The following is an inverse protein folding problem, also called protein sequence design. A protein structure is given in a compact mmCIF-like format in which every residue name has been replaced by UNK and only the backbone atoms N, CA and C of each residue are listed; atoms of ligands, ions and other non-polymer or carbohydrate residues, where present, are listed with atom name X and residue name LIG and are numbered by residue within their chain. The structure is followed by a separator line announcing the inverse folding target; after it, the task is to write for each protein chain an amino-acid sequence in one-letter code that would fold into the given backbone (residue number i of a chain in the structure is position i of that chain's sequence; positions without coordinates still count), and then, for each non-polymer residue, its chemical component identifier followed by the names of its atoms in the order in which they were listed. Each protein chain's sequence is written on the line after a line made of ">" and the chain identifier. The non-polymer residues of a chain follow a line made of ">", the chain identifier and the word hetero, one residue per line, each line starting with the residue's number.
data_IF_000764581460
#
_entry.id   IF_000764581460
#
_cell.length_a   1.000
_cell.length_b   1.000
_cell.length_c   1.000
_cell.angle_alpha   90.00
_cell.angle_beta   90.00
_cell.angle_gamma   90.00
#
_symmetry.space_group_name_H-M   'P 1'
#
loop_
_entity.id
_entity.type
_entity.pdbx_description
1 polymer ?
#
# COMPACT_ATOMS: atom_id res chain seq x y z
N UNK A 1 -19.69 -7.67 -16.73
CA UNK A 1 -18.45 -6.62 -17.84
C UNK A 1 -17.14 -7.14 -16.61
N UNK A 2 -16.04 -7.36 -17.14
CA UNK A 2 -14.63 -7.61 -16.84
C UNK A 2 -14.24 -6.00 -16.13
N UNK A 3 -13.40 -6.34 -14.85
CA UNK A 3 -13.10 -5.20 -13.92
C UNK A 3 -11.73 -4.40 -14.53
N UNK A 4 -11.13 -5.39 -15.97
CA UNK A 4 -10.04 -4.36 -16.52
C UNK A 4 -10.63 -4.99 -17.70
N UNK A 5 -9.95 -3.68 -18.76
CA UNK A 5 -9.72 -3.96 -19.84
C UNK A 5 -7.90 -4.09 -20.36
N UNK A 6 -7.71 -5.08 -21.40
CA UNK A 6 -6.01 -5.02 -21.90
C UNK A 6 -5.70 -4.10 -22.52
N UNK A 7 -6.73 -2.98 -22.69
CA UNK A 7 -6.27 -1.87 -23.14
C UNK A 7 -6.98 -0.08 -22.39
N UNK A 8 -6.84 -0.69 -21.17
CA UNK A 8 -7.20 0.17 -20.36
C UNK A 8 -5.97 1.59 -20.65
N UNK A 9 -6.84 2.56 -20.28
CA UNK A 9 -5.82 3.71 -20.78
C UNK A 9 -5.44 4.09 -21.90
N UNK A 10 -5.39 3.07 -22.75
CA UNK A 10 -5.29 3.43 -24.14
C UNK A 10 -6.11 4.29 -24.99
N UNK A 11 -5.72 5.09 -26.18
CA UNK A 11 -6.80 5.92 -26.72
C UNK A 11 -7.74 5.05 -27.68
N UNK A 12 -8.84 5.32 -27.96
CA UNK A 12 -9.63 4.76 -28.64
C UNK A 12 -9.12 4.74 -30.09
N UNK A 13 -8.66 5.54 -30.78
CA UNK A 13 -8.48 5.46 -31.96
C UNK A 13 -7.31 4.78 -32.40
N UNK A 14 -7.32 3.74 -33.51
CA UNK A 14 -7.46 2.46 -33.90
C UNK A 14 -5.49 2.65 -34.48
N UNK A 15 -5.11 4.11 -34.81
CA UNK A 15 -3.49 3.72 -35.56
C UNK A 15 -2.79 3.93 -33.89
N UNK A 16 -3.53 4.92 -32.96
CA UNK A 16 -2.72 5.39 -31.27
C UNK A 16 -2.76 3.89 -30.91
N UNK A 17 -3.92 2.97 -30.79
CA UNK A 17 -4.15 2.34 -29.79
C UNK A 17 -3.18 1.14 -30.87
N UNK A 18 -2.78 0.92 -31.39
CA UNK A 18 -2.00 -0.25 -32.22
C UNK A 18 -0.50 -0.11 -31.44
N UNK A 19 -0.29 1.32 -31.75
CA UNK A 19 1.20 1.74 -31.10
C UNK A 19 0.98 1.86 -29.69
N UNK A 20 0.32 2.08 -28.85
CA UNK A 20 0.48 1.83 -27.56
C UNK A 20 0.27 0.45 -27.60
N UNK A 21 -0.54 -0.65 -27.85
CA UNK A 21 0.05 -1.88 -27.47
C UNK A 21 1.27 -2.58 -27.64
N UNK A 22 1.90 -1.93 -29.41
CA UNK A 22 2.92 -2.85 -29.32
C UNK A 22 4.32 -1.98 -28.32
N UNK A 23 4.38 -0.67 -27.95
CA UNK A 23 5.15 -0.04 -26.86
C UNK A 23 4.83 -1.09 -25.66
N UNK A 24 3.96 -1.22 -25.22
CA UNK A 24 3.20 -1.78 -24.06
C UNK A 24 3.95 -3.04 -23.69
N UNK A 25 3.16 -3.78 -24.44
CA UNK A 25 3.71 -5.56 -24.91
C UNK A 25 5.54 -5.37 -25.01
N UNK A 26 6.24 -4.10 -25.32
CA UNK A 26 7.52 -4.50 -24.86
C UNK A 26 8.32 -4.38 -23.60
N UNK A 27 7.35 -3.50 -22.77
CA UNK A 27 8.05 -3.40 -21.62
C UNK A 27 6.86 -4.07 -20.24
N UNK A 28 5.94 -4.55 -20.64
CA UNK A 28 4.76 -4.92 -19.48
C UNK A 28 5.53 -5.70 -18.31
N UNK A 29 6.16 -6.64 -18.94
CA UNK A 29 6.74 -7.81 -17.82
C UNK A 29 8.14 -7.07 -17.43
N UNK A 30 8.90 -5.43 -18.01
CA UNK A 30 9.89 -5.82 -17.10
C UNK A 30 10.10 -5.45 -15.24
N UNK A 31 11.20 -5.86 -14.82
CA UNK A 31 11.32 -5.46 -13.20
C UNK A 31 11.10 -4.44 -12.89
N UNK A 32 9.98 -4.32 -11.88
CA UNK A 32 9.11 -2.79 -11.53
C UNK A 32 10.43 -2.20 -10.70
N UNK A 33 11.09 -0.82 -10.78
CA UNK A 33 11.80 -0.50 -10.20
C UNK A 33 11.18 0.42 -9.12
N UNK A 34 10.91 0.77 -7.92
CA UNK A 34 10.37 1.63 -7.63
C UNK A 34 11.13 2.22 -5.88
N UNK A 35 11.89 3.33 -6.62
CA UNK A 35 13.13 4.32 -6.05
C UNK A 35 12.35 4.67 -5.11
N UNK A 36 11.29 5.29 -4.56
CA UNK A 36 10.65 6.04 -3.53
C UNK A 36 9.91 5.12 -3.48
N UNK A 37 9.10 5.45 -1.85
CA UNK A 37 8.03 4.62 -1.31
C UNK A 37 7.70 4.52 0.48
N UNK A 38 7.16 3.99 0.87
CA UNK A 38 6.47 4.44 2.36
C UNK A 38 5.98 3.01 2.50
N UNK A 39 6.33 2.00 1.93
CA UNK A 39 6.28 0.84 2.26
C UNK A 39 6.74 0.28 3.69
N UNK A 40 5.92 -0.89 4.78
CA UNK A 40 6.74 -0.86 6.26
C UNK A 40 7.79 -1.89 6.09
N UNK A 41 9.20 -1.95 6.11
CA UNK A 41 10.09 -2.46 6.09
C UNK A 41 10.31 -4.34 7.38
N UNK A 42 9.34 -3.38 7.84
CA UNK A 42 9.00 -4.74 8.97
C UNK A 42 8.15 -6.04 8.14
N UNK A 43 7.29 -5.87 7.07
CA UNK A 43 7.01 -6.72 6.30
C UNK A 43 7.83 -7.60 5.72
N UNK A 44 8.60 -7.06 5.16
CA UNK A 44 9.72 -8.25 4.59
C UNK A 44 11.08 -8.52 5.06
N UNK A 45 10.99 -7.99 6.85
CA UNK A 45 11.91 -8.63 7.39
C UNK A 45 11.26 -9.77 8.05
N UNK A 46 9.55 -9.85 9.27
CA UNK A 46 9.27 -10.97 9.40
C UNK A 46 9.02 -11.98 8.57
N UNK A 47 8.03 -11.29 7.31
CA UNK A 47 7.90 -12.01 6.11
C UNK A 47 6.13 -13.21 7.27
N UNK A 48 5.52 -12.25 8.14
CA UNK A 48 3.79 -13.02 8.54
C UNK A 48 2.92 -12.45 7.45
N UNK A 49 1.79 -13.39 7.72
CA UNK A 49 0.64 -12.70 6.57
C UNK A 49 0.34 -11.54 7.03
N UNK A 50 -0.49 -10.88 5.98
CA UNK A 50 -1.32 -9.91 5.57
C UNK A 50 -2.30 -10.22 6.82
N UNK A 51 -2.99 -9.89 7.91
CA UNK A 51 -4.03 -9.81 9.36
C UNK A 51 -5.48 -10.09 8.68
N UNK A 52 -5.81 -9.16 7.62
CA UNK A 52 -6.82 -9.47 6.77
C UNK A 52 -7.21 -7.98 5.71
N UNK A 53 -8.54 -8.19 4.86
CA UNK A 53 -8.07 -7.06 3.83
C UNK A 53 -8.05 -5.67 4.11
N UNK A 54 -9.65 -5.53 5.09
CA UNK A 54 -9.26 -3.80 5.41
C UNK A 54 -8.31 -3.80 5.78
N UNK A 55 -7.40 -4.30 6.81
CA UNK A 55 -6.32 -3.27 7.60
C UNK A 55 -4.73 -3.67 6.29
N UNK A 56 -5.04 -4.62 5.35
CA UNK A 56 -4.23 -4.25 4.30
C UNK A 56 -4.53 -2.85 3.08
N UNK A 57 -5.59 -3.21 2.83
CA UNK A 57 -6.07 -2.43 1.63
C UNK A 57 -6.87 -1.07 2.00
N UNK A 58 -7.52 -1.09 3.52
CA UNK A 58 -8.01 0.20 3.76
C UNK A 58 -7.66 1.01 5.08
N UNK A 59 -7.34 0.56 5.60
CA UNK A 59 -7.20 1.20 7.05
C UNK A 59 -5.90 2.32 6.55
N UNK A 60 -5.05 1.59 6.15
CA UNK A 60 -3.69 1.95 5.57
C UNK A 60 -4.28 3.28 4.64
N UNK A 61 -4.96 3.43 3.60
CA UNK A 61 -4.93 4.12 2.58
C UNK A 61 -5.88 5.49 2.81
N UNK A 62 -5.08 6.56 2.55
CA UNK A 62 -5.63 7.51 2.88
C UNK A 62 -6.17 8.49 1.56
N UNK A 63 -6.06 7.76 0.30
CA UNK A 63 -6.94 8.04 -0.60
C UNK A 63 -8.51 7.66 -0.55
N UNK A 64 -8.62 6.62 0.24
CA UNK A 64 -9.63 5.59 0.20
C UNK A 64 -10.34 6.60 1.53
N UNK A 65 -9.99 6.60 2.18
CA UNK A 65 -10.70 6.92 3.71
C UNK A 65 -10.74 8.77 3.46
N UNK A 66 -9.90 9.26 2.92
CA UNK A 66 -10.35 10.48 2.36
C UNK A 66 -11.47 10.94 1.71
N UNK A 67 -11.82 10.18 0.48
CA UNK A 67 -12.84 10.16 -0.07
C UNK A 67 -13.98 9.93 0.69
N UNK A 68 -14.10 8.59 1.46
CA UNK A 68 -15.12 8.46 2.36
C UNK A 68 -15.70 9.45 3.55
N UNK A 69 -14.28 9.65 3.97
CA UNK A 69 -14.72 11.58 4.73
C UNK A 69 -15.42 12.69 4.16
N UNK A 70 -15.03 13.03 2.97
CA UNK A 70 -15.39 13.92 2.14
C UNK A 70 -16.97 13.72 2.32
N UNK A 71 -17.71 12.37 2.36
CA UNK A 71 -19.02 12.37 2.24
C UNK A 71 -19.69 12.08 3.61
N UNK A 72 -19.12 12.49 5.08
CA UNK A 72 -19.62 12.15 6.15
C UNK A 72 -19.37 11.04 6.71
N UNK A 73 -18.39 10.18 5.97
CA UNK A 73 -18.04 8.70 6.76
C UNK A 73 -17.11 9.27 7.92
N UNK A 74 -17.40 8.32 9.05
CA UNK A 74 -16.03 9.16 9.97
C UNK A 74 -15.23 8.08 9.90
N UNK A 75 -13.86 8.45 9.92
CA UNK A 75 -12.62 8.00 10.08
C UNK A 75 -12.64 6.51 11.04
N UNK A 76 -12.94 7.00 12.25
CA UNK A 76 -13.13 6.10 13.20
C UNK A 76 -13.87 4.87 12.83
N UNK A 77 -14.78 4.87 12.24
CA UNK A 77 -15.76 3.86 11.47
C UNK A 77 -14.89 2.85 10.25
N UNK A 78 -13.87 3.21 9.77
CA UNK A 78 -12.82 2.91 9.22
C UNK A 78 -11.70 2.55 9.67
N UNK A 79 -11.50 2.52 11.30
CA UNK A 79 -10.10 1.75 11.88
C UNK A 79 -8.84 2.84 11.49
N UNK A 80 -9.38 4.18 11.60
CA UNK A 80 -8.18 4.84 10.96
C UNK A 80 -7.23 5.36 12.60
N UNK A 81 -6.68 4.99 13.20
CA UNK A 81 -5.80 5.47 14.79
C UNK A 81 -6.76 6.76 14.79
N UNK A 82 -7.17 7.33 15.83
CA UNK A 82 -7.09 8.89 16.66
C UNK A 82 -5.56 8.81 17.14
N UNK A 83 -5.72 10.25 17.80
CA UNK A 83 -4.36 10.69 18.27
C UNK A 83 -4.67 10.89 19.70
N UNK A 84 -5.72 10.71 20.45
CA UNK A 84 -6.25 10.76 21.63
C UNK A 84 -6.37 9.01 22.24
N UNK A 85 -6.08 8.01 21.11
CA UNK A 85 -6.16 6.60 21.64
C UNK A 85 -7.89 6.47 21.65
N UNK A 86 -9.47 6.92 21.72
CA UNK A 86 -10.65 6.76 21.46
C UNK A 86 -10.87 5.92 20.52
N UNK A 87 -11.56 5.02 21.35
CA UNK A 87 -11.95 3.26 20.21
C UNK A 87 -12.58 3.76 18.74
N UNK A 88 -11.47 2.98 17.93
CA UNK A 88 -11.91 2.41 16.66
C UNK A 88 -12.68 1.36 16.07
N UNK A 89 -13.87 1.27 14.97
CA UNK A 89 -14.10 0.21 14.54
C UNK A 89 -12.38 -0.90 13.99
N UNK A 90 -12.46 -2.48 14.59
CA UNK A 90 -11.77 -2.84 14.82
C UNK A 90 -12.02 -4.38 14.07
N UNK A 91 -13.60 -4.64 13.60
CA UNK A 91 -14.06 -6.03 12.75
C UNK A 91 -13.72 -5.07 11.08
N UNK A 92 -12.27 -5.91 10.80
CA UNK A 92 -12.06 -5.78 9.24
C UNK A 92 -13.01 -5.90 8.44
N UNK A 93 -14.01 -7.13 8.74
CA UNK A 93 -15.26 -6.83 7.60
C UNK A 93 -16.46 -5.84 7.56
N UNK A 94 -16.63 -5.30 8.90
CA UNK A 94 -17.60 -3.97 8.95
C UNK A 94 -16.82 -2.83 8.54
N UNK A 95 -15.09 -2.71 8.28
CA UNK A 95 -14.72 -1.71 7.82
C UNK A 95 -14.72 -1.88 6.14
N UNK A 96 -14.51 -3.14 5.73
CA UNK A 96 -14.88 -3.65 4.10
C UNK A 96 -16.05 -3.36 3.80
N UNK A 97 -17.31 -3.73 4.40
CA UNK A 97 -18.39 -3.55 3.78
C UNK A 97 -19.09 -2.00 3.75
N UNK A 98 -18.59 -0.96 4.56
CA UNK A 98 -18.66 0.00 4.57
C UNK A 98 -18.00 0.74 3.45
N UNK A 99 -16.70 0.50 3.09
CA UNK A 99 -16.02 0.43 2.26
C UNK A 99 -16.50 0.24 0.76
N UNK A 100 -17.20 -1.12 0.73
CA UNK A 100 -17.66 -1.61 -0.35
C UNK A 100 -19.11 -0.59 -0.71
N UNK A 101 -20.00 -0.43 -0.09
CA UNK A 101 -21.26 0.25 -0.09
C UNK A 101 -20.85 1.53 -0.80
N UNK A 102 -19.88 2.29 -0.50
CA UNK A 102 -19.61 3.11 -0.76
C UNK A 102 -18.64 3.21 -1.76
N UNK A 103 -18.48 2.11 -2.63
CA UNK A 103 -17.14 2.23 -3.60
C UNK A 103 -17.20 2.56 -4.87
N UNK A 104 -19.03 3.07 -5.06
CA UNK A 104 -19.99 3.94 -6.40
C UNK A 104 -18.96 5.52 -6.08
N UNK A 105 -18.36 6.18 -5.10
CA UNK A 105 -17.74 7.13 -5.16
C UNK A 105 -16.50 7.22 -6.54
N UNK A 106 -15.67 5.86 -5.68
CA UNK A 106 -14.38 6.17 -6.95
C UNK A 106 -14.61 6.76 -8.33
N UNK A 107 -16.08 6.35 -9.13
CA UNK A 107 -15.85 6.35 -10.18
C UNK A 107 -15.26 7.44 -10.96
N UNK A 108 -14.24 7.37 -11.59
CA UNK A 108 -13.27 8.29 -12.42
C UNK A 108 -12.32 8.44 -12.13
N UNK A 109 -12.07 7.97 -10.74
CA UNK A 109 -10.86 8.02 -10.17
C UNK A 109 -9.38 7.01 -10.35
N UNK A 110 -8.29 7.58 -9.62
CA UNK A 110 -7.04 6.76 -9.99
C UNK A 110 -7.58 5.36 -9.13
N UNK A 111 -8.18 5.32 -7.84
CA UNK A 111 -8.56 4.83 -7.09
C UNK A 111 -8.98 3.49 -7.45
N UNK A 112 -10.35 3.97 -8.05
CA UNK A 112 -11.50 2.37 -9.00
C UNK A 112 -9.89 2.06 -10.06
N UNK A 113 -9.32 2.17 -10.65
CA UNK A 113 -8.20 1.74 -11.70
C UNK A 113 -7.43 0.89 -10.81
N UNK A 114 -6.98 1.48 -9.88
CA UNK A 114 -5.82 0.33 -8.78
C UNK A 114 -6.72 -0.83 -8.33
N UNK A 115 -7.67 -0.97 -7.35
CA UNK A 115 -8.49 -1.52 -6.91
C UNK A 115 -9.18 -2.75 -7.82
N UNK A 116 -9.84 -2.07 -8.60
CA UNK A 116 -9.97 -3.28 -10.00
C UNK A 116 -8.91 -4.38 -10.59
N UNK A 117 -8.00 -3.30 -10.38
CA UNK A 117 -6.61 -4.18 -11.01
C UNK A 117 -6.20 -5.15 -9.95
N UNK A 118 -6.02 -4.59 -8.74
CA UNK A 118 -5.67 -5.25 -7.59
C UNK A 118 -6.67 -6.94 -7.76
N UNK A 119 -8.29 -6.51 -7.62
CA UNK A 119 -9.24 -7.54 -7.83
C UNK A 119 -8.81 -8.52 -8.47
N UNK A 120 -8.74 -8.16 -9.75
CA UNK A 120 -8.70 -8.88 -11.01
C UNK A 120 -7.86 -9.99 -11.02
N UNK A 121 -6.29 -9.03 -10.46
CA UNK A 121 -4.73 -9.60 -11.36
C UNK A 121 -4.60 -10.34 -10.04
N UNK A 122 -4.61 -9.44 -8.96
CA UNK A 122 -4.23 -10.27 -7.86
C UNK A 122 -4.83 -11.46 -6.33
N UNK A 123 -5.90 -11.00 -6.68
CA UNK A 123 -6.86 -11.64 -5.89
C UNK A 123 -8.16 -12.56 -7.21
N UNK A 124 -7.58 -12.68 -8.11
CA UNK A 124 -8.70 -13.53 -9.26
C UNK A 124 -9.81 -13.01 -9.29
N UNK A 125 -10.48 -11.99 -8.54
CA UNK A 125 -12.00 -11.60 -8.65
C UNK A 125 -12.21 -10.61 -9.86
N UNK A 126 -13.22 -11.32 -10.89
CA UNK A 126 -13.48 -10.53 -11.50
C UNK A 126 -14.60 -9.83 -11.29
N UNK A 127 -15.19 -10.18 -10.34
CA UNK A 127 -16.85 -9.28 -10.12
C UNK A 127 -17.10 -8.04 -9.55
N UNK A 128 -17.67 -6.86 -10.00
CA UNK A 128 -17.62 -5.90 -9.26
C UNK A 128 -17.81 -5.71 -8.15
N UNK A 129 -17.08 -5.13 -6.91
CA UNK A 129 -17.40 -4.83 -5.61
C UNK A 129 -18.54 -3.55 -5.76
N UNK A 130 -19.48 -4.47 -4.63
CA UNK A 130 -20.83 -3.62 -4.10
C UNK A 130 -20.69 -4.07 -2.68
N UNK A 131 -22.04 -3.42 -2.07
CA UNK A 131 -22.78 -3.69 -0.99
C UNK A 131 -23.33 -5.61 -0.96
N UNK A 132 -23.99 -5.76 -2.21
CA UNK A 132 -24.23 -7.18 -2.14
C UNK A 132 -23.18 -8.01 -2.71
N UNK A 133 -22.01 -7.72 -2.97
CA UNK A 133 -20.26 -8.85 -3.44
C UNK A 133 -19.38 -8.62 -2.26
N UNK A 134 -19.81 -7.45 -0.97
CA UNK A 134 -19.03 -7.61 -0.29
C UNK A 134 -18.19 -8.34 0.89
N UNK A 135 -19.04 -9.35 1.37
CA UNK A 135 -19.02 -10.46 2.06
C UNK A 135 -18.06 -11.65 1.22
N UNK A 136 -18.54 -11.64 0.29
CA UNK A 136 -17.73 -12.75 -0.90
C UNK A 136 -16.04 -12.20 -1.42
N UNK A 137 -16.08 -10.93 -1.38
CA UNK A 137 -14.80 -10.56 -2.15
C UNK A 137 -14.07 -10.68 -0.59
N UNK A 138 -14.32 -10.01 0.72
CA UNK A 138 -13.86 -10.25 1.97
C UNK A 138 -13.25 -11.74 1.99
N UNK A 139 -13.89 -12.30 2.42
CA UNK A 139 -13.49 -14.11 2.20
C UNK A 139 -12.75 -14.44 1.31
N UNK A 140 -13.19 -14.42 0.30
CA UNK A 140 -11.76 -14.54 -1.08
C UNK A 140 -10.56 -13.95 -0.46
N UNK A 141 -10.38 -12.62 -0.37
CA UNK A 141 -9.46 -12.25 -0.18
C UNK A 141 -8.75 -12.67 1.18
N UNK A 142 -8.93 -12.16 2.27
CA UNK A 142 -9.20 -13.28 3.39
C UNK A 142 -7.85 -14.47 3.66
N UNK A 143 -8.62 -15.48 2.50
CA UNK A 143 -8.70 -16.60 2.41
C UNK A 143 -7.07 -17.18 2.02
N UNK A 144 -6.89 -15.81 0.79
CA UNK A 144 -5.69 -16.46 0.06
C UNK A 144 -4.20 -15.59 0.76
N UNK A 145 -4.81 -14.55 1.41
CA UNK A 145 -3.86 -13.66 2.59
C UNK A 145 -3.12 -14.97 3.53
N UNK A 146 -3.94 -15.84 3.57
CA UNK A 146 -3.15 -16.94 4.56
C UNK A 146 -2.46 -18.00 3.60
N UNK A 147 -2.63 -17.85 2.32
CA UNK A 147 -1.67 -18.84 1.66
C UNK A 147 -0.12 -17.73 1.66
N UNK A 148 1.28 -19.35 1.03
CA UNK A 148 2.24 -18.97 1.36
C UNK A 148 2.86 -18.23 0.19
N UNK A 149 1.95 -18.55 -0.98
CA UNK A 149 2.25 -17.43 -2.15
C UNK A 149 1.44 -16.36 -1.85
N UNK A 150 1.18 -15.31 -0.59
CA UNK A 150 0.61 -14.13 -0.44
C UNK A 150 1.23 -13.74 0.82
N UNK A 151 2.87 -14.26 1.46
CA UNK A 151 3.19 -13.51 2.09
C UNK A 151 4.09 -12.68 1.36
N UNK A 152 4.62 -11.25 2.30
CA UNK A 152 5.38 -10.18 1.55
C UNK A 152 6.93 -10.06 0.64
N UNK A 153 7.62 -11.36 1.11
CA UNK A 153 8.57 -11.88 0.06
C UNK A 153 7.99 -12.65 -1.29
N UNK A 154 7.04 -13.47 -0.87
CA UNK A 154 6.69 -14.28 -2.17
C UNK A 154 5.55 -13.45 -3.16
N UNK A 155 5.20 -12.41 -2.48
CA UNK A 155 4.42 -11.13 -3.31
C UNK A 155 5.58 -10.04 -4.12
N UNK A 156 6.48 -9.98 -3.42
CA UNK A 156 7.64 -9.06 -3.85
C UNK A 156 8.52 -9.96 -5.13
N UNK A 157 8.44 -10.94 -5.20
CA UNK A 157 9.31 -11.70 -5.87
C UNK A 157 7.87 -12.05 -7.04
N UNK A 158 6.67 -12.51 -7.20
CA UNK A 158 5.68 -12.14 -7.89
C UNK A 158 5.24 -11.16 -8.72
N UNK A 159 6.03 -10.11 -8.10
CA UNK A 159 5.14 -9.14 -8.22
C UNK A 159 6.95 -8.52 -9.55
N UNK A 160 7.93 -9.05 -9.80
CA UNK A 160 8.97 -8.84 -9.93
C UNK A 160 9.39 -7.53 -9.82
N UNK A 161 9.84 -6.87 -8.72
CA UNK A 161 10.22 -6.47 -8.00
C UNK A 161 11.61 -6.46 -7.95
N UNK A 162 12.54 -5.88 -9.02
CA UNK A 162 14.29 -5.31 -8.70
C UNK A 162 14.48 -5.18 -7.32
N UNK A 163 13.70 -3.46 -6.65
CA UNK A 163 14.21 -2.93 -6.03
C UNK A 163 12.95 -2.20 -5.11
N UNK A 164 12.67 -2.11 -4.17
CA UNK A 164 12.18 -0.90 -3.16
C UNK A 164 12.85 -0.38 -2.44
N UNK A 165 12.72 1.07 -2.36
CA UNK A 165 12.73 2.28 -1.50
C UNK A 165 11.43 2.44 -0.56
N UNK A 166 12.22 2.20 1.11
CA UNK A 166 11.07 2.70 1.93
C UNK A 166 11.70 3.59 2.63
N UNK A 167 11.29 4.79 3.09
CA UNK A 167 11.64 6.29 3.88
C UNK A 167 11.87 6.20 5.36
N UNK A 168 12.77 6.20 5.93
CA UNK A 168 13.09 6.74 7.27
C UNK A 168 13.56 7.85 7.79
N UNK A 169 13.08 7.98 8.62
CA UNK A 169 13.42 9.51 9.76
C UNK A 169 15.04 9.31 9.91
N UNK A 170 15.73 10.50 10.05
CA UNK A 170 17.26 10.50 10.59
C UNK A 170 17.30 9.65 11.96
N UNK A 171 16.28 9.72 12.54
CA UNK A 171 16.84 8.93 13.46
C UNK A 171 16.11 7.35 13.95
N UNK A 172 15.86 7.13 12.66
CA UNK A 172 15.60 5.58 13.14
C UNK A 172 16.58 4.39 12.69
N UNK A 173 16.61 3.10 13.49
CA UNK A 173 17.35 2.61 13.87
C UNK A 173 17.75 1.42 12.42
N UNK A 174 17.18 1.80 11.75
CA UNK A 174 17.26 0.64 10.39
C UNK A 174 17.04 -0.68 11.01
N UNK A 175 16.83 -1.32 12.05
CA UNK A 175 16.91 -2.79 12.85
C UNK A 175 15.92 -3.69 11.20
N UNK A 176 15.07 -3.30 10.58
CA UNK A 176 14.45 -4.22 9.49
C UNK A 176 15.06 -3.88 8.70
N UNK A 177 15.89 -3.47 8.03
CA UNK A 177 16.42 -3.35 6.73
C UNK A 177 17.78 -4.42 6.86
N UNK A 178 18.61 -4.23 8.24
CA UNK A 178 19.03 -5.25 8.58
C UNK A 178 18.91 -6.95 8.76
N UNK A 179 17.84 -6.91 9.42
CA UNK A 179 16.91 -8.03 9.66
C UNK A 179 16.71 -8.67 8.16
N UNK A 180 16.47 -7.87 6.90
CA UNK A 180 16.29 -8.64 5.39
C UNK A 180 17.47 -8.65 5.02
N UNK A 181 18.30 -7.81 4.94
CA UNK A 181 19.88 -8.06 4.64
C UNK A 181 20.55 -9.52 5.05
N UNK A 182 20.33 -9.72 6.72
CA UNK A 182 21.04 -10.89 7.33
C UNK A 182 20.37 -11.99 7.22
N UNK A 183 19.14 -11.94 6.39
CA UNK A 183 18.05 -13.43 6.60
C UNK A 183 18.63 -14.14 5.55
N UNK A 184 19.26 -13.97 4.53
CA UNK A 184 19.46 -14.87 3.04
C UNK A 184 18.57 -14.58 2.26
N UNK A 185 17.48 -13.71 2.35
CA UNK A 185 16.77 -13.27 1.15
C UNK A 185 17.32 -12.19 0.04
N UNK A 186 17.41 -12.59 -1.07
CA UNK A 186 17.39 -11.50 -2.07
C UNK A 186 16.72 -10.93 -2.55
N UNK A 187 15.87 -10.19 -2.10
CA UNK A 187 14.96 -8.90 -2.29
C UNK A 187 15.57 -7.85 -1.62
N UNK A 188 15.74 -6.93 -2.98
CA UNK A 188 16.70 -5.49 -2.48
C UNK A 188 15.67 -4.34 -2.20
N UNK A 189 15.39 -4.82 -0.80
CA UNK A 189 14.72 -3.63 0.12
C UNK A 189 15.60 -2.48 0.51
N UNK A 190 15.73 -1.39 0.45
CA UNK A 190 16.60 0.36 0.35
C UNK A 190 15.86 0.82 1.15
N UNK A 191 16.88 1.87 2.05
CA UNK A 191 16.27 2.80 2.94
C UNK A 191 16.77 4.50 2.06
N UNK A 192 15.64 5.03 2.03
CA UNK A 192 16.00 6.80 1.79
C UNK A 192 15.45 7.48 3.07
N UNK A 193 16.88 8.58 3.30
CA UNK A 193 16.84 9.58 4.11
C UNK A 193 16.40 10.79 4.39
N UNK A 194 15.14 10.13 5.00
CA UNK A 194 14.09 11.52 5.36
C UNK A 194 14.39 12.27 6.86
N UNK A 195 15.37 13.54 6.43
CA UNK A 195 15.32 14.44 7.77
C UNK A 195 14.73 15.14 8.22
N UNK A 196 13.55 15.24 7.81
CA UNK A 196 12.12 16.78 8.32
C UNK A 196 12.17 17.08 10.08
N UNK A 197 11.97 15.82 10.64
CA UNK A 197 12.50 16.28 11.61
C UNK A 197 13.52 16.57 12.38
N UNK A 198 14.78 16.95 12.11
CA UNK A 198 15.67 17.70 12.39
C UNK A 198 16.49 18.64 11.71
N UNK A 199 15.55 18.90 10.78
CA UNK A 199 15.47 20.13 9.90
C UNK A 199 14.96 21.38 9.70
N UNK A 200 13.32 21.04 9.97
CA UNK A 200 12.54 21.75 9.89
C UNK A 200 12.09 22.20 11.74
N UNK A 201 12.50 23.30 11.95
CA UNK A 201 12.34 24.15 13.17
C UNK A 201 10.46 23.78 13.77
N UNK A 202 9.75 23.88 12.93
CA UNK A 202 8.13 23.74 13.12
C UNK A 202 7.64 22.74 13.17
N UNK A 203 8.53 21.35 12.79
CA UNK A 203 8.40 20.24 13.12
C UNK A 203 8.24 20.05 14.92
N UNK A 204 7.34 19.29 15.07
CA UNK A 204 6.81 18.60 16.38
C UNK A 204 8.21 18.04 17.20
N UNK A 205 8.41 18.55 18.16
CA UNK A 205 9.60 17.71 19.21
C UNK A 205 10.91 17.97 18.53
N UNK A 206 10.83 19.41 17.08
CA UNK A 206 11.84 19.19 16.73
C UNK A 206 13.36 19.34 17.72
N UNK A 207 13.49 20.56 19.01
CA UNK A 207 14.35 20.16 19.63
C UNK A 207 15.11 19.14 20.10
N UNK A 208 13.94 18.20 20.75
CA UNK A 208 14.06 17.21 21.05
C UNK A 208 14.56 15.72 20.31
N UNK A 209 14.09 16.17 19.17
CA UNK A 209 14.63 15.34 18.21
C UNK A 209 16.34 15.68 17.73
N UNK A 210 16.62 17.01 17.56
CA UNK A 210 18.37 17.72 17.66
C UNK A 210 19.18 16.98 18.41
N UNK A 211 18.30 16.83 19.90
CA UNK A 211 18.78 16.45 21.05
C UNK A 211 19.26 14.40 20.76
N UNK A 212 18.36 13.90 20.50
CA UNK A 212 18.38 12.53 19.93
C UNK A 212 19.50 12.33 18.73
N UNK A 213 19.68 13.38 17.94
CA UNK A 213 20.58 13.33 16.85
C UNK A 213 22.43 13.53 17.27
N UNK A 214 22.26 14.51 17.93
CA UNK A 214 23.33 14.53 18.61
C UNK A 214 23.69 13.21 20.10
N UNK A 215 23.19 12.66 20.54
CA UNK A 215 23.29 11.40 20.71
C UNK A 215 23.86 10.27 20.08
N UNK A 216 23.26 9.89 18.55
CA UNK A 216 23.20 9.08 18.16
C UNK A 216 24.26 8.83 17.37
N UNK A 217 24.83 10.25 16.96
CA UNK A 217 25.86 10.59 15.77
C UNK A 217 27.46 11.02 16.76
N UNK A 218 27.19 11.14 18.42
CA UNK A 218 28.26 11.72 18.86
C UNK A 218 28.73 13.11 18.90
N UNK A 219 27.38 13.93 17.56
CA UNK A 219 27.71 15.28 17.45
C UNK A 219 27.36 16.16 18.30
N UNK A 220 27.62 17.59 18.37
CA UNK A 220 27.44 18.73 18.60
C UNK A 220 26.39 19.21 17.65
N UNK A 221 24.93 19.17 18.34
CA UNK A 221 24.04 19.55 16.71
C UNK A 221 23.01 20.87 16.99
#
# INVERSE_FOLDING_TARGET
>A
MALTNADLLFPAEARPLSIARDLYAGIKDLPIISPHGHTDPRWYALNEPFPDPAQLLIVPDHYIFRMLFSQGVRLEALGVPTLDGAPVETDGRAIWRLFAEHYHLFRGTPTRLWFDHVLAHLFSIEEPLSAETADRHYDTIATVLQWENYRPRALFERFNIEVIATTEGALDDLKWHQMIRDSGWEGRVVTAYRPDAVVDPDFEGFSVNLDRLGEITGCDT
#
